data_IF_194994854438
#
_entry.id   IF_194994854438
#
_cell.length_a   1.000
_cell.length_b   1.000
_cell.length_c   1.000
_cell.angle_alpha   90.00
_cell.angle_beta   90.00
_cell.angle_gamma   90.00
#
_symmetry.space_group_name_H-M   'P 1'
#
loop_
_entity.id
_entity.type
_entity.pdbx_description
1 polymer ?
#
# COMPACT_ATOMS: atom_id res chain seq x y z
N UNK A 1 3.51 10.19 4.05
CA UNK A 1 3.37 9.32 4.81
C UNK A 1 3.76 9.52 5.89
N UNK A 2 2.99 9.12 7.42
CA UNK A 2 3.30 9.47 8.51
C UNK A 2 3.42 8.64 9.74
N UNK A 3 4.12 8.75 10.22
CA UNK A 3 4.50 7.08 10.93
C UNK A 3 3.92 7.32 12.83
N UNK A 4 3.14 6.55 13.69
CA UNK A 4 3.27 6.62 15.17
C UNK A 4 4.50 6.26 15.70
N UNK A 5 5.60 5.63 15.01
CA UNK A 5 6.83 5.45 15.37
C UNK A 5 7.49 5.15 14.31
N UNK A 6 8.69 6.49 13.90
CA UNK A 6 9.63 6.72 13.11
C UNK A 6 11.12 5.43 13.29
N UNK A 7 11.05 5.41 14.28
CA UNK A 7 12.25 4.24 14.81
C UNK A 7 11.72 3.21 14.54
N UNK A 8 10.40 2.67 14.00
CA UNK A 8 10.84 1.22 13.72
C UNK A 8 10.20 1.09 12.59
N UNK A 9 9.49 2.03 11.93
CA UNK A 9 8.91 1.91 10.43
C UNK A 9 8.48 3.40 9.93
N UNK A 10 8.67 3.95 8.72
CA UNK A 10 8.09 5.11 8.09
C UNK A 10 8.52 4.62 6.43
N UNK A 11 8.56 6.17 5.79
CA UNK A 11 8.52 6.38 4.79
C UNK A 11 8.13 7.78 3.93
N UNK A 12 8.86 7.95 3.07
CA UNK A 12 8.15 9.18 2.05
C UNK A 12 7.45 8.79 0.86
N UNK A 13 6.53 9.07 0.08
CA UNK A 13 5.98 9.02 -0.78
C UNK A 13 5.52 10.39 -1.55
N UNK A 14 6.04 10.43 -3.10
CA UNK A 14 5.36 11.65 -3.36
C UNK A 14 5.18 11.05 -4.98
N UNK A 15 3.81 11.57 -5.67
CA UNK A 15 3.42 11.67 -7.03
C UNK A 15 4.31 12.69 -8.01
N UNK A 16 4.55 11.78 -8.93
CA UNK A 16 5.52 12.28 -9.90
C UNK A 16 4.87 12.03 -11.28
N UNK A 17 4.12 12.90 -12.01
CA UNK A 17 3.52 13.45 -13.72
C UNK A 17 5.00 12.54 -14.35
N UNK A 18 4.50 11.52 -14.76
CA UNK A 18 5.22 10.37 -15.86
C UNK A 18 5.01 11.31 -17.79
N UNK A 19 3.70 11.37 -17.75
CA UNK A 19 3.47 12.07 -19.22
C UNK A 19 1.91 12.63 -19.05
N UNK A 20 1.68 12.86 -20.20
CA UNK A 20 0.50 13.42 -20.27
C UNK A 20 -1.05 12.47 -19.92
N UNK A 21 -1.72 12.60 -18.42
CA UNK A 21 -2.67 11.95 -17.44
C UNK A 21 -1.78 10.73 -17.27
N UNK A 22 -0.66 10.13 -16.88
CA UNK A 22 -0.02 9.23 -16.83
C UNK A 22 0.80 10.00 -15.66
N UNK A 23 0.30 9.17 -14.18
CA UNK A 23 1.33 9.63 -12.89
C UNK A 23 1.79 8.03 -12.43
N UNK A 24 3.47 8.58 -11.49
CA UNK A 24 3.70 7.51 -10.80
C UNK A 24 3.93 7.67 -9.57
N UNK A 25 4.16 6.68 -8.55
CA UNK A 25 4.46 7.12 -7.34
C UNK A 25 6.49 6.66 -7.03
N UNK A 26 7.02 7.81 -6.54
CA UNK A 26 8.35 7.38 -5.96
C UNK A 26 8.87 7.91 -4.56
N UNK A 27 9.24 6.98 -4.08
CA UNK A 27 9.55 7.15 -2.37
C UNK A 27 10.50 5.84 -1.90
N UNK A 28 10.50 6.36 -0.81
CA UNK A 28 10.46 4.96 -0.08
C UNK A 28 9.89 3.68 1.49
N UNK A 29 10.04 3.69 1.36
CA UNK A 29 9.81 2.34 2.95
C UNK A 29 10.47 2.05 3.88
N UNK A 30 10.17 1.99 4.82
CA UNK A 30 12.02 1.42 5.62
C UNK A 30 10.84 0.67 6.73
N UNK A 31 11.37 -0.41 7.21
CA UNK A 31 11.29 -1.52 8.35
C UNK A 31 13.12 -1.59 9.44
N UNK A 32 13.12 -0.90 10.59
CA UNK A 32 14.04 -1.13 11.56
C UNK A 32 14.33 -2.38 12.36
N UNK A 33 13.03 -2.97 12.04
CA UNK A 33 12.82 -4.72 12.89
C UNK A 33 12.13 -5.24 11.68
N UNK A 34 12.51 -6.61 11.54
CA UNK A 34 11.41 -7.71 11.15
C UNK A 34 10.29 -7.41 11.16
N UNK A 35 9.29 -8.01 9.97
CA UNK A 35 8.29 -7.48 10.06
C UNK A 35 7.46 -8.51 11.08
N UNK A 36 6.33 -8.56 12.48
CA UNK A 36 6.41 -9.51 13.64
C UNK A 36 4.96 -10.37 12.74
N UNK A 37 5.26 -11.57 13.04
CA UNK A 37 4.02 -12.68 12.27
C UNK A 37 2.71 -12.72 12.80
N UNK A 38 2.69 -11.66 14.01
CA UNK A 38 1.36 -12.11 14.83
C UNK A 38 0.51 -10.42 14.63
N UNK A 39 1.70 -9.41 13.85
CA UNK A 39 0.95 -8.28 13.61
C UNK A 39 -0.29 -7.92 12.53
N UNK A 40 -1.52 -7.63 13.30
CA UNK A 40 -2.62 -7.51 12.51
C UNK A 40 -2.87 -5.95 11.57
N UNK A 41 -3.60 -5.77 10.61
CA UNK A 41 -3.21 -4.34 9.86
C UNK A 41 -4.86 -4.60 9.30
N UNK A 42 -5.29 -3.58 9.26
CA UNK A 42 -6.89 -3.18 8.76
C UNK A 42 -6.81 -1.77 7.62
N UNK A 43 -6.95 -1.84 6.54
CA UNK A 43 -7.24 -0.95 5.49
C UNK A 43 -8.04 -0.49 5.72
N UNK A 44 -8.49 0.82 5.69
CA UNK A 44 -9.69 1.65 5.58
C UNK A 44 -9.69 2.70 4.63
N UNK A 45 -10.63 2.29 3.90
CA UNK A 45 -10.62 2.94 2.44
C UNK A 45 -11.95 4.29 2.55
N UNK A 46 -11.25 5.17 2.33
CA UNK A 46 -13.08 6.63 2.19
C UNK A 46 -12.87 6.93 0.93
N UNK A 47 -14.24 7.39 0.69
CA UNK A 47 -14.34 8.05 -0.27
C UNK A 47 -15.52 9.69 0.27
N UNK A 48 -14.87 10.49 -1.00
CA UNK A 48 -15.56 11.94 -0.37
C UNK A 48 -16.21 12.44 -2.04
N UNK A 49 -17.87 12.35 -1.88
CA UNK A 49 -18.34 12.54 -3.50
C UNK A 49 -18.36 13.94 -3.47
N UNK A 50 -17.94 14.93 -2.45
CA UNK A 50 -18.45 16.29 -2.26
C UNK A 50 -17.14 17.60 -2.10
N UNK A 51 -16.27 16.90 -2.92
CA UNK A 51 -15.11 17.87 -2.73
C UNK A 51 -14.19 17.84 -1.26
N UNK A 52 -14.26 16.56 -0.88
CA UNK A 52 -13.23 16.48 0.48
C UNK A 52 -13.97 16.77 2.13
N UNK A 53 -14.94 17.55 1.34
CA UNK A 53 -15.71 17.63 2.96
C UNK A 53 -16.40 16.49 3.61
N UNK A 54 -16.83 15.41 3.24
CA UNK A 54 -17.39 14.38 3.67
C UNK A 54 -16.85 13.17 3.65
N UNK A 55 -16.39 12.36 3.82
CA UNK A 55 -15.14 11.07 3.80
C UNK A 55 -16.07 10.10 4.11
N UNK A 56 -16.64 8.99 3.47
CA UNK A 56 -17.44 7.78 3.59
C UNK A 56 -16.86 6.55 3.78
N UNK A 57 -17.03 5.31 4.86
CA UNK A 57 -16.37 4.56 4.38
C UNK A 57 -16.35 3.36 3.01
N UNK A 58 -15.74 3.06 2.46
CA UNK A 58 -16.13 1.79 1.50
C UNK A 58 -16.32 0.77 1.72
N UNK A 59 -16.62 -0.35 0.95
CA UNK A 59 -17.22 -1.67 1.05
C UNK A 59 -15.97 -2.50 0.93
N UNK A 60 -15.15 -1.99 0.60
CA UNK A 60 -13.86 -2.44 -0.39
C UNK A 60 -12.70 -2.03 0.40
N UNK A 61 -12.96 -1.61 1.64
CA UNK A 61 -11.56 -1.30 2.88
C UNK A 61 -11.53 -2.88 3.28
N UNK A 62 -10.42 -3.51 3.73
CA UNK A 62 -9.92 -4.34 3.82
C UNK A 62 -9.71 -4.67 5.38
N UNK A 63 -10.48 -5.78 5.85
CA UNK A 63 -10.85 -6.14 7.28
C UNK A 63 -9.55 -6.45 8.32
N UNK A 64 -9.51 -5.97 9.70
CA UNK A 64 -8.28 -5.97 10.12
C UNK A 64 -8.29 -8.36 10.26
N UNK A 65 -7.04 -8.22 9.54
CA UNK A 65 -6.24 -9.84 9.66
C UNK A 65 -4.51 -9.53 9.66
N UNK A 66 -4.38 -10.43 9.87
CA UNK A 66 -2.66 -10.96 10.00
C UNK A 66 -2.24 -10.17 8.65
N UNK A 67 -0.69 -8.91 8.95
CA UNK A 67 0.06 -8.65 8.15
C UNK A 67 0.81 -9.60 6.91
N UNK A 68 0.95 -11.40 6.96
CA UNK A 68 1.76 -11.98 6.39
C UNK A 68 0.62 -12.39 5.46
N UNK A 69 -0.89 -12.36 5.89
CA UNK A 69 -1.78 -12.56 4.82
C UNK A 69 -2.22 -11.65 3.97
N UNK A 70 -2.10 -10.49 4.31
CA UNK A 70 -2.47 -9.46 3.84
C UNK A 70 -1.73 -9.30 2.49
N UNK A 71 0.23 -9.45 2.45
CA UNK A 71 0.79 -9.61 1.60
C UNK A 71 0.88 -10.95 0.62
N UNK A 72 0.47 -11.64 1.40
CA UNK A 72 -0.06 -12.99 0.52
C UNK A 72 -1.18 -13.30 -0.43
N UNK A 73 -1.90 -11.87 -0.65
CA UNK A 73 -3.20 -12.04 -0.86
C UNK A 73 -3.27 -10.83 -1.84
N UNK A 74 -3.42 -9.59 -0.93
CA UNK A 74 -3.62 -7.82 -1.36
C UNK A 74 -2.10 -7.79 -2.49
N UNK A 75 -1.05 -8.00 -1.62
CA UNK A 75 0.22 -7.35 -2.57
C UNK A 75 0.82 -7.74 -3.49
N UNK A 76 0.18 -9.43 -3.45
CA UNK A 76 0.55 -10.46 -4.41
C UNK A 76 -0.01 -10.14 -5.57
N UNK A 77 -1.52 -9.99 -5.73
CA UNK A 77 -2.33 -9.81 -6.71
C UNK A 77 -2.53 -8.60 -7.34
N UNK A 78 -2.27 -7.40 -6.43
CA UNK A 78 -2.35 -6.36 -6.96
C UNK A 78 -1.27 -5.11 -7.24
N UNK A 79 -0.44 -5.78 -6.19
CA UNK A 79 0.65 -4.58 -6.36
C UNK A 79 2.26 -4.99 -6.93
N UNK A 80 2.46 -6.61 -6.37
CA UNK A 80 3.89 -7.18 -6.94
C UNK A 80 4.29 -7.07 -8.54
N UNK A 81 2.99 -6.94 -9.18
CA UNK A 81 3.63 -7.28 -10.81
C UNK A 81 3.95 -6.14 -10.80
N UNK A 82 3.18 -5.40 -10.50
CA UNK A 82 3.48 -3.68 -10.68
C UNK A 82 5.02 -2.96 -10.19
N UNK A 83 4.92 -3.03 -8.73
CA UNK A 83 6.28 -3.08 -8.26
C UNK A 83 7.86 -3.48 -8.25
N UNK A 84 7.51 -5.10 -8.85
CA UNK A 84 8.62 -5.67 -9.48
C UNK A 84 9.28 -4.59 -10.87
N UNK A 85 8.67 -3.67 -11.80
CA UNK A 85 9.13 -3.13 -12.74
C UNK A 85 9.64 -2.13 -12.64
N UNK A 86 10.13 -1.64 -10.80
CA UNK A 86 10.33 -0.12 -10.48
C UNK A 86 10.91 0.10 -8.87
N UNK A 87 10.47 -0.75 -8.44
CA UNK A 87 11.04 -1.15 -6.99
C UNK A 87 11.87 -2.41 -6.74
N UNK A 88 11.95 -2.32 -5.24
CA UNK A 88 13.05 -3.59 -4.30
C UNK A 88 11.92 -4.38 -3.65
N UNK A 89 10.87 -4.28 -3.83
CA UNK A 89 9.75 -4.85 -3.05
C UNK A 89 9.87 -6.74 -3.01
N UNK A 90 9.48 -7.04 -1.92
CA UNK A 90 9.80 -8.56 -1.96
C UNK A 90 8.81 -9.41 -3.31
N UNK A 91 9.65 -9.99 -4.38
CA UNK A 91 8.88 -10.72 -5.14
C UNK A 91 8.93 -11.88 -4.81
N UNK A 92 7.72 -12.50 -4.88
CA UNK A 92 7.65 -14.04 -4.25
C UNK A 92 6.81 -14.82 -5.15
N UNK A 93 6.56 -16.30 -5.60
CA UNK A 93 6.01 -17.61 -6.47
C UNK A 93 4.73 -17.93 -5.12
N UNK A 94 5.69 -18.20 -4.50
CA UNK A 94 4.54 -19.20 -3.26
C UNK A 94 3.99 -18.34 -1.93
N UNK A 95 4.12 -18.55 -1.18
CA UNK A 95 4.35 -17.26 0.64
C UNK A 95 5.46 -16.81 0.89
N UNK A 96 5.04 -15.23 1.10
CA UNK A 96 5.65 -14.51 1.79
C UNK A 96 5.99 -14.90 3.39
N UNK A 97 7.02 -15.80 3.40
CA UNK A 97 7.35 -15.72 4.55
C UNK A 97 8.20 -15.01 5.86
N UNK A 98 8.75 -14.13 5.43
CA UNK A 98 9.77 -13.33 6.03
C UNK A 98 9.77 -11.75 5.41
N UNK A 99 9.29 -10.41 6.12
CA UNK A 99 10.30 -9.70 5.35
C UNK A 99 11.07 -8.65 6.56
N UNK A 100 12.07 -8.85 6.25
CA UNK A 100 13.48 -8.47 7.13
C UNK A 100 13.61 -7.10 7.19
N UNK A 101 14.31 -6.36 8.69
CA UNK A 101 14.75 -5.21 8.73
C UNK A 101 15.53 -4.26 7.15
N UNK A 102 14.70 -3.50 6.59
CA UNK A 102 15.65 -3.10 5.31
C UNK A 102 14.59 -1.72 4.87
N UNK A 103 15.31 -0.99 3.94
CA UNK A 103 15.04 0.22 3.43
C UNK A 103 14.53 -0.24 2.04
N UNK A 104 13.08 -0.31 1.57
CA UNK A 104 12.44 0.05 0.39
C UNK A 104 12.81 0.88 -0.65
N UNK A 105 12.77 1.34 -2.21
CA UNK A 105 12.84 2.10 -2.47
C UNK A 105 12.01 1.89 -3.91
N UNK A 106 10.89 2.87 -4.51
CA UNK A 106 10.45 2.77 -5.36
C UNK A 106 10.60 4.08 -6.62
N UNK A 107 10.51 4.14 -7.81
CA UNK A 107 11.04 5.24 -8.40
C UNK A 107 9.86 5.11 -9.58
N UNK A 108 8.90 6.08 -9.76
CA UNK A 108 8.21 6.50 -11.03
C UNK A 108 7.50 5.06 -11.63
N UNK A 109 6.70 4.30 -10.11
CA UNK A 109 6.21 2.85 -9.95
C UNK A 109 4.79 3.95 -10.37
N UNK A 110 4.10 2.73 -11.48
CA UNK A 110 2.64 2.51 -12.37
C UNK A 110 1.92 1.71 -11.79
N UNK A 111 0.51 1.58 -10.98
CA UNK A 111 -0.32 0.81 -10.80
C UNK A 111 -1.26 -0.08 -11.83
N UNK A 112 -0.61 -1.32 -12.15
CA UNK A 112 -1.29 -1.64 -13.30
C UNK A 112 -3.06 -2.11 -12.55
N UNK A 113 -4.12 -2.00 -13.16
CA UNK A 113 -5.30 -1.77 -12.87
C UNK A 113 -6.02 -2.93 -13.12
N UNK A 114 -5.77 -3.91 -13.81
CA UNK A 114 -5.91 -5.74 -13.58
C UNK A 114 -6.43 -6.07 -12.71
N UNK A 115 -5.58 -5.58 -11.37
CA UNK A 115 -5.79 -6.43 -10.31
C UNK A 115 -7.09 -5.30 -9.56
N UNK A 116 -7.55 -4.29 -9.86
CA UNK A 116 -8.63 -3.67 -8.78
C UNK A 116 -9.84 -3.80 -9.42
N UNK A 117 -10.92 -3.33 -8.51
CA UNK A 117 -12.60 -3.56 -8.79
C UNK A 117 -12.73 -3.15 -10.22
N UNK A 118 -13.39 -3.27 -11.11
CA UNK A 118 -13.77 -3.22 -12.29
C UNK A 118 -14.77 -1.85 -12.79
N UNK A 119 -15.06 -1.32 -11.03
CA UNK A 119 -15.57 0.08 -11.15
C UNK A 119 -15.19 0.77 -9.58
N UNK A 120 -15.18 1.56 -9.64
CA UNK A 120 -14.10 2.74 -8.65
C UNK A 120 -14.95 4.18 -8.99
N UNK A 121 -15.80 4.93 -7.99
CA UNK A 121 -17.03 6.00 -8.08
C UNK A 121 -16.00 6.90 -8.12
N UNK A 122 -16.23 8.12 -9.03
CA UNK A 122 -15.37 9.36 -9.21
C UNK A 122 -15.59 10.04 -7.92
N UNK A 123 -14.54 10.44 -7.18
CA UNK A 123 -14.36 11.13 -5.96
C UNK A 123 -12.71 11.54 -5.18
N UNK A 124 -13.09 11.93 -4.26
CA UNK A 124 -11.30 12.23 -3.67
C UNK A 124 -11.25 10.68 -2.52
N UNK A 125 -9.92 10.10 -2.35
CA UNK A 125 -10.08 8.86 -1.48
C UNK A 125 -9.19 9.39 -0.76
N UNK A 126 -9.47 8.63 0.64
CA UNK A 126 -8.17 8.24 2.15
C UNK A 126 -8.34 7.04 2.07
N UNK A 127 -6.93 6.45 2.06
CA UNK A 127 -6.38 5.56 2.52
C UNK A 127 -5.76 5.90 3.84
N UNK A 128 -6.89 5.09 5.02
CA UNK A 128 -6.14 4.88 6.34
C UNK A 128 -5.59 3.14 7.02
N UNK A 129 -4.21 3.15 7.10
CA UNK A 129 -3.64 1.66 7.53
C UNK A 129 -3.30 1.99 8.88
N UNK A 130 -4.13 0.94 9.95
CA UNK A 130 -4.09 0.99 11.32
C UNK A 130 -3.08 -0.54 11.44
N UNK A 131 -2.18 -0.32 12.43
CA UNK A 131 -1.96 -1.69 12.79
C UNK A 131 -2.41 -1.71 14.45
N UNK A 132 -2.11 -3.12 14.58
CA UNK A 132 -2.12 -3.38 16.10
C UNK A 132 -0.86 -4.90 16.12
N UNK A 133 -0.28 -4.46 17.36
CA UNK A 133 0.50 -5.84 17.52
C UNK A 133 0.39 -5.67 19.44
#
# INVERSE_FOLDING_TARGET
MTSSNESLAGGDCRLERISRGEYGMSGTLYFNIDLPKDLEVEANIFRSSDGGVTYKLEPYSVPRRGAYENLNTFYKDIAMTSAAKCSNFPQFNDSLELVTAQKFAYEKCTMDTAGFPNYLSDGYYKFEIKHTA
#
